data_IF_814973705840
#
_entry.id   IF_814973705840
#
_cell.length_a   1.000
_cell.length_b   1.000
_cell.length_c   1.000
_cell.angle_alpha   90.00
_cell.angle_beta   90.00
_cell.angle_gamma   90.00
#
_symmetry.space_group_name_H-M   'P 1'
#
loop_
_entity.id
_entity.type
_entity.pdbx_description
1 polymer ?
#
# COMPACT_ATOMS: atom_id res chain seq x y z
N UNK A 1 2.86 -11.66 7.50
CA UNK A 1 2.44 -10.57 7.14
C UNK A 1 1.43 -10.29 8.16
N UNK A 2 1.00 -9.30 8.25
CA UNK A 2 -0.18 -8.60 9.36
C UNK A 2 -1.36 -9.52 9.43
N UNK A 3 -1.94 -10.24 8.47
CA UNK A 3 -3.43 -10.78 8.09
C UNK A 3 -2.92 -12.00 8.74
N UNK A 4 -1.86 -12.73 8.91
CA UNK A 4 -1.85 -14.02 9.86
C UNK A 4 -1.23 -13.90 11.27
N UNK A 5 -1.10 -12.53 11.72
CA UNK A 5 -0.28 -12.27 12.99
C UNK A 5 -1.55 -12.43 13.69
N UNK A 6 -1.19 -13.27 14.92
CA UNK A 6 -2.24 -13.60 16.08
C UNK A 6 -2.18 -12.50 17.05
N UNK A 7 -0.84 -11.66 17.24
CA UNK A 7 -0.89 -10.22 17.57
C UNK A 7 -1.88 -8.82 17.33
N UNK A 8 -1.97 -9.19 15.91
CA UNK A 8 -2.13 -8.06 15.11
C UNK A 8 -3.80 -7.75 15.05
N UNK A 9 -4.77 -7.31 15.29
CA UNK A 9 -5.82 -7.00 15.28
C UNK A 9 -6.20 -5.92 13.89
N UNK A 10 -6.55 -6.13 12.59
CA UNK A 10 -6.74 -5.73 11.39
C UNK A 10 -8.11 -4.71 11.52
N UNK A 11 -8.04 -3.55 11.65
CA UNK A 11 -8.83 -2.33 11.86
C UNK A 11 -9.97 -1.71 10.97
N UNK A 12 -8.61 -1.64 9.57
CA UNK A 12 -8.79 -1.27 8.31
C UNK A 12 -8.23 -1.72 7.30
N UNK A 13 -8.77 -1.75 6.34
CA UNK A 13 -8.14 -2.12 4.62
C UNK A 13 -8.85 -1.37 3.81
N UNK A 14 -7.80 -0.71 3.11
CA UNK A 14 -8.16 0.20 1.81
C UNK A 14 -7.48 -0.79 0.53
N UNK A 15 -8.60 -0.70 -0.69
CA UNK A 15 -8.01 -1.51 -1.60
C UNK A 15 -8.25 -0.36 -2.83
N UNK A 16 -7.24 -0.16 -3.38
CA UNK A 16 -7.36 0.80 -4.51
C UNK A 16 -7.13 0.30 -5.95
N UNK A 17 -7.75 0.08 -6.77
CA UNK A 17 -7.17 -0.02 -7.88
C UNK A 17 -6.84 0.70 -8.75
N UNK A 18 -5.44 1.20 -9.58
CA UNK A 18 -4.79 1.74 -10.15
C UNK A 18 -5.11 1.50 -11.62
N UNK A 19 -5.05 2.75 -12.25
CA UNK A 19 -5.39 2.25 -14.23
C UNK A 19 -4.00 4.07 -14.51
N UNK A 20 -3.18 3.50 -15.34
CA UNK A 20 -2.53 3.98 -15.98
C UNK A 20 -3.21 5.02 -16.83
N UNK A 21 -2.33 6.43 -16.94
CA UNK A 21 -2.70 7.41 -17.33
C UNK A 21 -3.05 7.43 -18.52
N UNK A 22 -2.65 6.73 -19.29
CA UNK A 22 -3.36 6.47 -20.86
C UNK A 22 -4.67 6.19 -20.69
N UNK A 23 -5.52 6.68 -21.75
CA UNK A 23 -7.01 6.97 -21.91
C UNK A 23 -8.15 7.56 -21.02
N UNK A 24 -9.05 7.41 -21.94
CA UNK A 24 -10.05 8.28 -20.97
C UNK A 24 -10.28 8.34 -19.78
N UNK A 25 -10.63 9.39 -18.55
CA UNK A 25 -11.10 8.96 -17.29
C UNK A 25 -11.89 8.42 -17.07
N UNK A 26 -13.08 8.62 -17.71
CA UNK A 26 -14.26 7.77 -17.62
C UNK A 26 -14.06 6.37 -18.13
N UNK A 27 -13.06 5.78 -18.21
CA UNK A 27 -12.83 4.43 -18.68
C UNK A 27 -12.12 3.96 -17.39
N UNK A 28 -10.93 4.42 -17.25
CA UNK A 28 -10.34 4.32 -16.43
C UNK A 28 -10.61 3.89 -14.67
N UNK A 29 -11.74 5.16 -14.26
CA UNK A 29 -12.14 4.59 -13.24
C UNK A 29 -13.09 3.87 -13.03
N UNK A 30 -13.67 3.27 -13.72
CA UNK A 30 -14.50 1.69 -13.65
C UNK A 30 -13.51 0.50 -13.43
N UNK A 31 -12.46 0.76 -14.72
CA UNK A 31 -11.30 -0.17 -14.26
C UNK A 31 -10.52 -0.33 -13.53
N UNK A 32 -10.13 0.98 -12.78
CA UNK A 32 -9.18 0.73 -11.41
C UNK A 32 -10.10 0.57 -10.70
N UNK A 33 -11.46 0.58 -10.67
CA UNK A 33 -12.60 -0.26 -9.23
C UNK A 33 -12.64 -1.76 -9.52
N UNK A 34 -13.03 -2.29 -10.83
CA UNK A 34 -12.81 -3.47 -11.31
C UNK A 34 -12.01 -4.20 -10.83
N UNK A 35 -10.76 -3.76 -10.95
CA UNK A 35 -9.51 -4.33 -10.11
C UNK A 35 -9.69 -4.21 -8.78
N UNK A 36 -9.58 -3.15 -7.78
CA UNK A 36 -9.53 -3.17 -6.72
C UNK A 36 -10.68 -4.42 -6.46
N UNK A 37 -11.79 -4.23 -6.35
CA UNK A 37 -13.24 -5.73 -6.66
C UNK A 37 -11.98 -7.16 -7.06
N UNK A 38 -11.59 -6.96 -8.04
CA UNK A 38 -10.95 -8.61 -8.09
C UNK A 38 -9.58 -8.69 -7.24
N UNK A 39 -9.20 -8.37 -6.78
CA UNK A 39 -8.01 -7.72 -5.81
C UNK A 39 -8.80 -8.94 -4.32
N UNK A 40 -9.55 -7.43 -4.27
CA UNK A 40 -10.42 -7.94 -2.72
C UNK A 40 -11.04 -9.48 -2.60
N UNK A 41 -11.48 -9.80 -3.70
CA UNK A 41 -12.14 -11.14 -4.28
C UNK A 41 -11.57 -12.56 -3.89
N UNK A 42 -10.08 -12.04 -4.55
CA UNK A 42 -8.97 -13.13 -4.39
C UNK A 42 -8.50 -13.09 -3.18
N UNK A 43 -8.01 -11.86 -2.44
CA UNK A 43 -7.59 -11.97 -1.10
C UNK A 43 -8.71 -13.00 -0.07
N UNK A 44 -9.91 -12.31 -0.17
CA UNK A 44 -11.38 -13.29 0.15
C UNK A 44 -10.89 -14.70 0.29
N UNK A 45 -10.78 -15.26 -0.73
CA UNK A 45 -10.94 -16.75 -0.80
C UNK A 45 -9.53 -17.01 -0.90
N UNK A 46 -8.30 -16.26 0.01
CA UNK A 46 -6.87 -17.11 0.57
C UNK A 46 -6.49 -16.70 2.04
N UNK A 47 -7.60 -16.04 2.05
CA UNK A 47 -7.56 -15.63 4.20
C UNK A 47 -8.75 -16.46 4.71
N UNK A 48 -8.26 -16.91 6.24
CA UNK A 48 -8.61 -17.58 6.53
C UNK A 48 -10.18 -16.92 7.79
N UNK A 49 -10.16 -15.34 7.84
CA UNK A 49 -11.26 -14.90 8.43
C UNK A 49 -11.60 -13.86 7.29
N UNK A 50 -11.97 -14.19 6.09
CA UNK A 50 -12.38 -13.35 5.32
C UNK A 50 -13.59 -12.66 5.24
N UNK A 51 -14.75 -13.12 6.50
CA UNK A 51 -15.75 -12.19 6.71
C UNK A 51 -15.35 -11.23 7.21
N UNK A 52 -14.63 -11.33 8.57
CA UNK A 52 -14.27 -9.40 9.16
C UNK A 52 -13.93 -9.21 8.64
N UNK A 53 -12.72 -9.46 7.76
CA UNK A 53 -11.82 -8.48 6.47
C UNK A 53 -12.69 -7.91 5.83
N UNK A 54 -13.78 -8.62 5.14
CA UNK A 54 -14.88 -7.78 4.13
C UNK A 54 -15.53 -7.12 5.03
N UNK A 55 -16.15 -6.94 6.06
CA UNK A 55 -16.17 -6.00 6.81
C UNK A 55 -15.77 -4.49 6.79
N UNK A 56 -14.33 -4.62 7.14
CA UNK A 56 -13.78 -3.53 7.28
C UNK A 56 -12.92 -3.11 5.84
N UNK A 57 -13.13 -3.81 4.97
CA UNK A 57 -12.68 -3.05 3.88
C UNK A 57 -13.43 -2.63 2.81
N UNK A 58 -12.81 -1.44 2.30
CA UNK A 58 -12.81 -0.57 1.35
C UNK A 58 -12.27 0.03 -0.19
N UNK A 59 -13.02 -0.53 -1.23
CA UNK A 59 -12.86 -0.38 -2.12
C UNK A 59 -12.71 1.00 -2.69
N UNK A 60 -11.75 1.26 -3.78
CA UNK A 60 -11.55 2.37 -4.39
C UNK A 60 -10.83 2.49 -5.65
N UNK A 61 -11.01 3.21 -6.46
CA UNK A 61 -10.95 3.49 -7.63
C UNK A 61 -9.45 5.20 -7.56
N UNK A 62 -8.45 5.12 -7.80
CA UNK A 62 -7.61 5.91 -8.09
C UNK A 62 -7.06 6.04 -9.81
N UNK A 63 -7.52 6.24 -10.54
CA UNK A 63 -7.16 6.33 -11.67
C UNK A 63 -5.70 6.93 -11.32
N UNK A 64 -4.42 6.91 -12.38
CA UNK A 64 -2.79 7.88 -11.64
C UNK A 64 -2.93 8.84 -12.84
N UNK A 65 -2.96 9.63 -12.14
CA UNK A 65 -2.45 10.85 -13.38
C UNK A 65 -1.25 11.13 -13.98
N UNK A 66 -0.56 12.13 -14.99
CA UNK A 66 0.41 11.69 -15.47
C UNK A 66 1.96 11.94 -14.62
N UNK A 67 1.44 12.74 -13.45
CA UNK A 67 2.69 12.69 -12.65
C UNK A 67 3.92 11.71 -11.80
N UNK A 68 2.99 10.29 -11.69
CA UNK A 68 3.87 8.99 -11.33
C UNK A 68 4.90 8.64 -13.10
N UNK A 69 4.37 8.73 -13.88
CA UNK A 69 4.65 8.71 -15.17
C UNK A 69 5.98 9.60 -15.34
N UNK A 70 5.96 10.71 -14.87
CA UNK A 70 7.14 11.39 -14.55
C UNK A 70 8.16 11.14 -13.54
N UNK A 71 7.68 10.99 -12.36
CA UNK A 71 8.77 10.60 -11.20
C UNK A 71 9.15 9.60 -11.44
N UNK A 72 8.43 8.54 -12.52
CA UNK A 72 9.18 7.01 -12.80
C UNK A 72 10.46 7.21 -14.09
N UNK A 73 10.51 8.71 -15.14
CA UNK A 73 11.42 9.28 -15.93
C UNK A 73 12.43 9.56 -15.31
N UNK A 74 12.02 10.06 -14.17
CA UNK A 74 12.75 11.03 -13.70
C UNK A 74 14.07 9.83 -12.70
N UNK A 75 13.22 9.41 -11.79
CA UNK A 75 14.46 8.19 -11.28
C UNK A 75 15.05 7.33 -12.09
N UNK A 76 14.68 6.89 -13.49
CA UNK A 76 15.15 6.21 -13.95
C UNK A 76 16.25 7.13 -14.80
N UNK A 77 16.48 8.73 -14.53
CA UNK A 77 17.26 9.54 -15.41
C UNK A 77 17.38 9.62 -16.80
N UNK A 78 16.07 9.47 -16.94
CA UNK A 78 15.75 9.91 -18.37
C UNK A 78 15.47 11.43 -18.72
N UNK A 79 16.44 11.98 -19.96
CA UNK A 79 16.57 13.31 -20.28
C UNK A 79 15.13 14.10 -20.41
N UNK A 80 14.62 13.11 -21.20
CA UNK A 80 13.33 13.26 -21.85
C UNK A 80 11.91 13.43 -21.23
N UNK A 81 12.40 13.35 -19.62
CA UNK A 81 11.58 14.00 -18.49
C UNK A 81 10.92 15.20 -18.08
N UNK A 82 11.38 16.33 -19.03
CA UNK A 82 11.86 17.65 -18.79
C UNK A 82 10.34 18.09 -20.25
N UNK A 83 10.51 17.36 -20.97
CA UNK A 83 9.41 17.32 -22.21
C UNK A 83 8.23 17.05 -21.27
N UNK A 84 7.41 16.09 -20.20
CA UNK A 84 6.64 15.54 -19.64
C UNK A 84 6.22 16.81 -18.71
N UNK A 85 7.21 16.97 -17.80
CA UNK A 85 7.34 18.18 -17.29
C UNK A 85 6.86 19.53 -17.29
N UNK A 86 6.79 19.85 -18.72
CA UNK A 86 6.78 21.15 -19.51
C UNK A 86 5.40 21.25 -19.98
N UNK A 87 4.46 19.70 -20.48
CA UNK A 87 3.45 19.61 -20.65
C UNK A 87 2.67 19.39 -19.11
N UNK A 88 3.28 18.64 -17.90
CA UNK A 88 2.38 19.22 -16.84
C UNK A 88 2.16 20.17 -15.98
N UNK A 89 3.21 20.96 -16.34
CA UNK A 89 3.25 22.38 -15.76
C UNK A 89 2.71 23.57 -16.25
N UNK A 90 2.31 23.67 -17.58
CA UNK A 90 1.68 24.39 -18.36
C UNK A 90 0.04 24.07 -18.62
N UNK A 91 -0.21 22.32 -18.82
CA UNK A 91 -1.52 22.27 -18.12
C UNK A 91 -2.28 21.43 -17.23
N UNK A 92 -1.71 22.30 -15.86
CA UNK A 92 -1.37 21.80 -14.42
C UNK A 92 -2.89 21.88 -13.85
N UNK A 93 -4.10 22.88 -14.41
CA UNK A 93 -5.08 23.07 -14.14
C UNK A 93 -6.42 22.47 -15.15
N UNK A 94 -5.61 21.51 -16.09
CA UNK A 94 -6.59 20.86 -16.69
C UNK A 94 -6.71 19.63 -16.24
N UNK A 95 -7.32 18.95 -16.64
CA UNK A 95 -7.62 16.87 -16.44
C UNK A 95 -6.75 16.64 -17.31
N UNK A 96 -6.32 15.17 -16.63
CA UNK A 96 -5.53 14.37 -17.28
C UNK A 96 -6.05 13.96 -18.71
N UNK A 97 -7.14 14.16 -19.27
CA UNK A 97 -6.79 13.52 -20.51
C UNK A 97 -6.69 15.01 -21.37
N UNK A 98 -6.53 15.79 -21.22
CA UNK A 98 -5.86 17.19 -21.81
C UNK A 98 -4.04 16.97 -22.21
N UNK A 99 -3.82 16.73 -20.51
CA UNK A 99 -2.08 16.37 -20.78
C UNK A 99 -2.17 15.12 -21.53
N UNK A 100 -2.99 14.39 -21.37
CA UNK A 100 -2.41 12.89 -22.42
C UNK A 100 -2.46 13.31 -23.76
N UNK A 101 -3.41 14.23 -24.10
CA UNK A 101 -3.16 14.95 -25.94
C UNK A 101 -2.39 15.43 -25.86
N UNK A 102 -0.68 16.28 -25.15
CA UNK A 102 -0.32 16.84 -25.71
C UNK A 102 1.18 15.64 -25.20
N UNK A 103 0.95 14.83 -24.63
CA UNK A 103 2.18 14.16 -24.35
C UNK A 103 1.81 13.15 -25.04
N UNK A 104 0.62 12.68 -26.02
CA UNK A 104 0.91 11.51 -26.99
C UNK A 104 1.41 12.40 -28.22
N UNK A 105 1.55 13.38 -28.60
CA UNK A 105 1.99 14.21 -29.63
C UNK A 105 3.51 14.13 -29.34
N UNK A 106 4.30 13.98 -28.30
CA UNK A 106 5.78 13.88 -28.20
C UNK A 106 6.04 12.72 -28.63
N UNK A 107 7.52 12.96 -29.79
CA UNK A 107 8.49 12.41 -30.38
C UNK A 107 8.88 10.97 -29.57
N UNK A 108 8.91 11.24 -28.57
CA UNK A 108 8.95 10.36 -27.24
C UNK A 108 7.70 9.28 -26.77
N UNK A 109 6.52 8.80 -27.46
CA UNK A 109 5.62 8.80 -26.83
C UNK A 109 6.03 7.20 -26.74
N UNK A 110 5.81 6.80 -27.89
CA UNK A 110 6.19 5.32 -27.70
C UNK A 110 7.09 4.41 -26.63
N UNK A 111 8.22 5.49 -26.24
CA UNK A 111 9.11 5.06 -25.10
C UNK A 111 8.24 4.75 -24.07
N UNK A 112 7.32 6.78 -23.98
CA UNK A 112 6.80 6.27 -22.71
C UNK A 112 5.74 5.45 -22.69
N UNK A 113 5.15 5.15 -23.12
CA UNK A 113 3.84 3.85 -23.58
C UNK A 113 4.78 2.48 -23.15
N UNK A 114 5.84 2.19 -23.35
CA UNK A 114 6.68 0.88 -23.62
C UNK A 114 7.49 0.68 -22.08
N UNK A 115 7.54 1.85 -21.46
CA UNK A 115 8.34 1.23 -20.65
C UNK A 115 7.67 1.98 -19.27
N UNK A 116 7.10 3.09 -18.81
CA UNK A 116 6.41 3.71 -17.76
C UNK A 116 5.31 3.37 -17.48
N UNK A 117 4.08 3.15 -18.78
CA UNK A 117 2.87 3.34 -18.90
C UNK A 117 2.07 1.34 -17.87
N UNK A 118 3.00 0.90 -18.22
CA UNK A 118 2.51 -0.68 -17.99
C UNK A 118 2.97 -0.94 -16.43
N UNK A 119 3.75 -0.05 -15.58
CA UNK A 119 4.03 -0.43 -14.05
C UNK A 119 3.00 0.33 -13.86
N UNK A 120 1.78 0.88 -13.91
CA UNK A 120 0.75 1.75 -13.23
C UNK A 120 0.02 1.26 -13.17
N UNK A 121 0.18 -0.23 -13.40
CA UNK A 121 -1.52 -0.81 -13.89
C UNK A 121 -1.60 -2.13 -12.47
N UNK A 122 -1.63 -1.58 -11.72
CA UNK A 122 -1.83 -2.51 -9.99
C UNK A 122 -2.87 -1.91 -8.92
N UNK A 123 -2.83 -2.62 -8.19
CA UNK A 123 -3.43 -2.72 -6.53
C UNK A 123 -2.85 -2.39 -5.11
N UNK A 124 -3.34 -0.52 -5.25
CA UNK A 124 -2.73 -0.36 -3.26
C UNK A 124 -3.52 -0.98 -2.73
N UNK A 125 -2.54 -1.69 -1.44
CA UNK A 125 -3.23 -1.91 -0.23
C UNK A 125 -2.94 -1.08 0.71
N UNK A 126 -3.66 0.00 1.26
CA UNK A 126 -3.65 0.72 2.88
C UNK A 126 -4.50 -0.47 3.64
N UNK A 127 -3.57 -0.58 4.71
CA UNK A 127 -3.98 -1.03 5.97
C UNK A 127 -3.95 -0.51 7.44
N UNK A 128 -4.68 -0.76 8.18
CA UNK A 128 -4.57 0.09 9.95
C UNK A 128 -4.82 -1.48 10.95
N UNK A 129 -3.92 -1.53 11.73
CA UNK A 129 -3.79 -2.27 12.75
C UNK A 129 -3.36 -2.11 13.85
N UNK A 130 -3.73 -3.10 14.70
CA UNK A 130 -3.45 -3.02 16.17
C UNK A 130 -2.76 -3.63 16.42
N UNK A 131 -1.83 -3.60 17.71
CA UNK A 131 -1.41 -5.06 18.04
C UNK A 131 -1.79 -4.37 19.70
N UNK A 132 -1.99 -6.11 19.73
CA UNK A 132 -2.16 -6.26 21.10
C UNK A 132 -0.76 -6.29 22.54
N UNK A 133 -1.72 -5.15 23.24
CA UNK A 133 -0.70 -4.82 24.11
C UNK A 133 -0.84 -5.88 25.78
N UNK A 134 0.25 -6.03 25.89
CA UNK A 134 0.32 -7.02 27.12
C UNK A 134 -0.10 -6.16 28.18
N UNK A 135 -0.56 -6.97 29.03
CA UNK A 135 -1.51 -6.19 29.91
C UNK A 135 -1.00 -6.82 31.12
N UNK A 136 -0.68 -8.46 31.35
CA UNK A 136 0.29 -8.74 32.86
C UNK A 136 1.60 -9.18 32.45
N UNK A 137 2.02 -9.19 33.82
CA UNK A 137 4.00 -10.12 33.27
C UNK A 137 3.88 -11.28 32.95
N UNK A 138 2.79 -12.30 33.15
CA UNK A 138 2.60 -13.50 32.78
C UNK A 138 2.45 -13.92 31.29
N UNK A 139 1.43 -13.20 30.62
CA UNK A 139 1.18 -12.74 29.23
C UNK A 139 2.48 -12.10 28.91
N UNK A 140 3.62 -10.85 29.14
CA UNK A 140 4.60 -10.92 28.98
C UNK A 140 5.95 -11.80 28.36
N UNK A 141 5.84 -12.37 29.71
CA UNK A 141 6.80 -13.73 30.07
C UNK A 141 6.50 -14.40 28.88
N UNK A 142 5.63 -15.35 28.71
CA UNK A 142 4.89 -15.93 27.79
C UNK A 142 4.98 -15.56 26.36
N UNK A 143 4.53 -14.78 25.98
CA UNK A 143 5.09 -13.77 24.72
C UNK A 143 6.42 -13.46 24.02
N UNK A 144 7.51 -13.36 25.42
CA UNK A 144 9.02 -13.17 24.55
C UNK A 144 9.16 -14.33 24.05
N UNK A 145 9.11 -15.60 25.00
CA UNK A 145 9.68 -16.38 24.90
C UNK A 145 8.98 -17.26 22.94
N UNK A 146 7.77 -16.56 22.75
CA UNK A 146 7.26 -17.26 21.64
C UNK A 146 7.63 -16.44 20.75
N UNK A 147 7.80 -14.77 19.96
CA UNK A 147 7.29 -13.87 19.78
C UNK A 147 8.16 -11.99 20.23
N UNK A 148 9.98 -12.63 20.49
CA UNK A 148 10.84 -11.62 21.03
C UNK A 148 10.80 -10.33 20.05
N UNK A 149 10.05 -10.90 18.70
CA UNK A 149 10.38 -9.73 17.73
C UNK A 149 9.43 -8.77 17.94
N UNK A 150 8.02 -9.19 18.57
CA UNK A 150 6.78 -8.38 18.76
C UNK A 150 7.33 -7.09 19.71
N UNK A 151 8.32 -7.06 20.44
CA UNK A 151 8.44 -6.15 21.76
C UNK A 151 9.58 -4.94 21.68
N UNK A 152 8.62 -3.83 22.36
CA UNK A 152 9.68 -2.87 21.81
C UNK A 152 11.17 -2.84 22.59
N UNK A 153 11.80 -1.68 22.92
CA UNK A 153 13.39 -1.52 23.31
C UNK A 153 12.45 -1.87 24.76
N UNK A 154 11.24 -0.83 25.55
CA UNK A 154 11.19 -0.65 26.76
C UNK A 154 10.20 -1.88 27.02
N UNK A 155 9.40 -2.44 26.54
CA UNK A 155 8.78 -3.91 27.08
C UNK A 155 10.31 -4.98 26.73
N UNK A 156 11.16 -4.76 26.47
CA UNK A 156 12.39 -5.78 26.60
C UNK A 156 12.97 -5.39 28.24
N UNK A 157 13.24 -4.26 28.25
CA UNK A 157 13.63 -3.72 29.96
C UNK A 157 12.70 -4.21 30.63
N UNK A 158 11.19 -4.24 30.55
CA UNK A 158 10.11 -4.40 31.62
C UNK A 158 10.45 -6.09 31.82
N UNK A 159 10.14 -6.94 30.43
CA UNK A 159 10.50 -8.47 30.80
C UNK A 159 11.74 -9.02 31.17
N UNK A 160 13.03 -8.43 31.26
CA UNK A 160 14.03 -8.35 32.04
C UNK A 160 13.98 -7.97 34.13
N UNK A 161 13.03 -6.88 34.14
CA UNK A 161 12.99 -6.99 35.39
C UNK A 161 11.96 -7.88 35.84
N UNK A 162 11.36 -8.46 35.21
CA UNK A 162 10.11 -9.57 35.69
C UNK A 162 10.74 -10.80 35.66
N UNK A 163 11.97 -10.97 34.67
CA UNK A 163 12.21 -12.42 34.75
C UNK A 163 12.92 -12.35 35.80
N UNK A 164 13.89 -11.66 36.37
CA UNK A 164 14.73 -11.56 37.41
C UNK A 164 14.06 -11.49 38.47
N UNK A 165 12.89 -10.84 38.89
CA UNK A 165 12.09 -10.77 39.73
C UNK A 165 11.19 -12.29 40.29
N UNK A 166 11.24 -13.10 38.73
CA UNK A 166 10.93 -14.50 39.02
C UNK A 166 11.60 -15.57 39.37
N UNK A 167 12.41 -15.49 39.27
CA UNK A 167 13.65 -16.11 39.82
C UNK A 167 14.07 -15.93 41.32
N UNK A 168 14.14 -14.56 40.95
CA UNK A 168 13.90 -14.63 43.13
C UNK A 168 12.77 -14.87 44.11
N UNK A 169 12.19 -15.09 43.30
CA UNK A 169 11.11 -15.42 44.04
C UNK A 169 10.85 -17.28 44.75
N UNK A 170 11.46 -17.60 43.26
CA UNK A 170 11.81 -19.34 43.69
C UNK A 170 12.71 -20.21 44.14
N UNK A 171 14.07 -18.70 44.48
CA UNK A 171 15.12 -19.52 45.81
C UNK A 171 14.60 -18.95 47.21
#
# INVERSE_FOLDING_TARGET
PVLSDSLATLTSLGIYGLASADGPLKFNTPLSRNRANSALKWLLAHIENGDKVKKIARIGSRPEGWQPVLDAMVADGDADSTMVKDILTRYANFNDDVQERYIRRLPIWDSIKKKYLQKSRSVEYTYTYIIKNFTTDEEMLQMYELRPDAFSEDEFLHVAQIAESAEKQKQ
#
